data_IF_005569649444
#
_entry.id   IF_005569649444
#
_cell.length_a   1.000
_cell.length_b   1.000
_cell.length_c   1.000
_cell.angle_alpha   90.00
_cell.angle_beta   90.00
_cell.angle_gamma   90.00
#
_symmetry.space_group_name_H-M   'P 1'
#
loop_
_entity.id
_entity.type
_entity.pdbx_description
1 polymer ?
#
# COMPACT_ATOMS: atom_id res chain seq x y z
N UNK A 1 -55.36 -73.92 -5.09
CA UNK A 1 -54.25 -74.19 -4.86
C UNK A 1 -53.33 -73.43 -5.96
N UNK A 2 -52.56 -72.00 -5.15
CA UNK A 2 -51.65 -71.23 -6.43
C UNK A 2 -50.77 -70.55 -5.21
N UNK A 3 -49.22 -71.03 -5.10
CA UNK A 3 -48.72 -70.25 -3.81
C UNK A 3 -47.53 -69.78 -4.64
N UNK A 4 -47.13 -68.44 -4.31
CA UNK A 4 -46.58 -68.14 -5.14
C UNK A 4 -44.92 -68.43 -4.74
N UNK A 5 -43.87 -68.03 -5.65
CA UNK A 5 -42.20 -68.23 -5.34
C UNK A 5 -41.98 -66.65 -5.07
N UNK A 6 -41.50 -66.29 -3.57
CA UNK A 6 -41.32 -64.72 -3.38
C UNK A 6 -39.53 -64.75 -2.96
N UNK A 7 -39.37 -64.23 -4.13
CA UNK A 7 -37.27 -64.51 -3.97
C UNK A 7 -37.06 -63.37 -3.27
N UNK A 8 -35.94 -63.16 -2.61
CA UNK A 8 -35.71 -62.79 -1.24
C UNK A 8 -34.91 -61.40 -2.32
N UNK A 9 -35.20 -60.58 -1.70
CA UNK A 9 -34.21 -59.08 -2.26
C UNK A 9 -33.75 -59.06 -0.46
N UNK A 10 -32.01 -59.55 -0.72
CA UNK A 10 -31.15 -59.05 0.30
C UNK A 10 -30.83 -57.81 0.05
N UNK A 11 -30.99 -56.76 1.02
CA UNK A 11 -30.57 -55.82 1.04
C UNK A 11 -29.22 -56.04 1.77
N UNK A 12 -27.84 -55.95 0.60
CA UNK A 12 -26.57 -56.51 1.13
C UNK A 12 -26.02 -55.02 1.05
N UNK A 13 -25.81 -54.26 2.45
CA UNK A 13 -25.21 -53.22 2.58
C UNK A 13 -23.59 -53.11 2.53
N UNK A 14 -23.03 -52.76 1.73
CA UNK A 14 -22.02 -52.74 1.24
C UNK A 14 -21.24 -51.95 2.20
N UNK A 15 -20.19 -52.80 3.33
CA UNK A 15 -18.96 -51.98 3.62
C UNK A 15 -18.46 -51.00 3.48
N UNK A 16 -17.91 -49.80 4.16
CA UNK A 16 -17.68 -48.57 3.93
C UNK A 16 -16.02 -49.06 3.29
N UNK A 17 -15.58 -50.03 3.70
CA UNK A 17 -13.96 -50.95 3.56
C UNK A 17 -13.77 -51.67 2.37
N UNK A 18 -15.19 -52.15 1.60
CA UNK A 18 -15.37 -52.77 1.08
C UNK A 18 -15.53 -51.88 -0.49
N UNK A 19 -16.60 -50.35 -0.50
CA UNK A 19 -16.35 -49.37 -1.24
C UNK A 19 -14.84 -48.97 -1.21
N UNK A 20 -14.53 -48.86 -0.11
CA UNK A 20 -12.69 -48.12 -0.68
C UNK A 20 -12.01 -49.12 -1.39
N UNK A 21 -11.98 -50.23 -1.03
CA UNK A 21 -10.92 -51.45 -1.70
C UNK A 21 -11.25 -51.76 -3.09
N UNK A 22 -12.77 -51.38 -3.27
CA UNK A 22 -13.33 -51.17 -4.70
C UNK A 22 -12.78 -50.15 -5.75
N UNK A 23 -13.05 -48.68 -4.90
CA UNK A 23 -12.16 -47.86 -5.65
C UNK A 23 -10.70 -47.60 -5.77
N UNK A 24 -10.08 -48.29 -5.02
CA UNK A 24 -8.52 -48.29 -4.84
C UNK A 24 -8.38 -49.50 -6.32
N UNK A 25 -8.90 -49.84 -6.30
CA UNK A 25 -8.88 -51.22 -7.47
C UNK A 25 -9.08 -50.72 -8.75
N UNK A 26 -9.98 -49.93 -9.07
CA UNK A 26 -10.71 -49.49 -10.23
C UNK A 26 -10.61 -47.68 -10.03
N UNK A 27 -9.51 -47.30 -10.26
CA UNK A 27 -8.72 -45.51 -10.51
C UNK A 27 -9.57 -44.83 -11.76
N UNK A 28 -9.68 -45.51 -12.74
CA UNK A 28 -9.87 -44.88 -13.53
C UNK A 28 -11.78 -44.51 -13.64
N UNK A 29 -12.13 -45.09 -13.32
CA UNK A 29 -13.67 -45.21 -12.81
C UNK A 29 -14.12 -43.77 -11.95
N UNK A 30 -13.25 -43.85 -10.84
CA UNK A 30 -12.98 -42.47 -10.19
C UNK A 30 -12.84 -41.38 -10.98
N UNK A 31 -12.21 -41.67 -11.60
CA UNK A 31 -11.16 -40.19 -12.78
C UNK A 31 -12.38 -40.06 -13.23
N UNK A 32 -12.64 -41.04 -14.22
CA UNK A 32 -14.16 -40.61 -14.93
C UNK A 32 -15.37 -39.91 -14.20
N UNK A 33 -15.81 -40.85 -12.84
CA UNK A 33 -17.00 -40.21 -12.27
C UNK A 33 -16.72 -38.66 -11.80
N UNK A 34 -15.62 -38.13 -11.05
CA UNK A 34 -14.96 -37.49 -10.53
C UNK A 34 -15.47 -36.07 -11.60
N UNK A 35 -14.74 -36.55 -13.15
CA UNK A 35 -14.63 -35.51 -14.41
C UNK A 35 -16.01 -35.27 -14.52
N UNK A 36 -16.84 -36.34 -14.68
CA UNK A 36 -18.24 -36.16 -15.32
C UNK A 36 -19.62 -35.82 -14.31
N UNK A 37 -19.34 -36.07 -13.21
CA UNK A 37 -20.40 -35.99 -12.33
C UNK A 37 -19.98 -35.47 -11.02
N UNK A 38 -19.14 -34.58 -11.44
CA UNK A 38 -18.84 -33.92 -9.82
C UNK A 38 -18.14 -32.36 -10.64
N UNK A 39 -19.39 -31.13 -9.52
CA UNK A 39 -18.94 -29.79 -9.91
C UNK A 39 -17.72 -28.97 -9.44
N UNK A 40 -17.21 -28.60 -10.31
CA UNK A 40 -16.19 -27.58 -9.85
C UNK A 40 -16.07 -26.99 -8.82
N UNK A 41 -17.11 -26.42 -7.86
CA UNK A 41 -17.48 -25.92 -6.60
C UNK A 41 -16.96 -27.33 -5.58
N UNK A 42 -18.08 -27.79 -5.68
CA UNK A 42 -17.62 -29.19 -4.84
C UNK A 42 -16.54 -29.59 -5.05
N UNK A 43 -15.53 -30.06 -5.74
CA UNK A 43 -14.35 -30.32 -5.84
C UNK A 43 -13.54 -29.27 -5.01
N UNK A 44 -13.71 -28.12 -5.19
CA UNK A 44 -12.92 -27.03 -4.27
C UNK A 44 -13.34 -27.48 -3.15
N UNK A 45 -14.46 -27.54 -2.70
CA UNK A 45 -14.83 -27.83 -1.37
C UNK A 45 -14.30 -29.03 -0.59
N UNK A 46 -13.96 -30.29 -1.33
CA UNK A 46 -13.75 -31.58 -0.80
C UNK A 46 -11.94 -30.87 -0.92
N UNK A 47 -11.06 -30.46 -1.48
CA UNK A 47 -9.86 -29.99 -1.80
C UNK A 47 -9.63 -29.08 -0.48
N UNK A 48 -10.42 -28.13 0.24
CA UNK A 48 -10.11 -27.50 1.32
C UNK A 48 -10.28 -28.67 2.45
N UNK A 49 -11.07 -28.90 2.98
CA UNK A 49 -11.49 -30.07 3.79
C UNK A 49 -10.11 -31.10 3.97
N UNK A 50 -10.28 -31.71 2.50
CA UNK A 50 -8.76 -32.17 2.62
C UNK A 50 -7.57 -32.14 3.22
N UNK A 51 -7.38 -30.68 2.67
CA UNK A 51 -6.29 -29.38 2.62
C UNK A 51 -6.06 -29.28 4.69
N UNK A 52 -7.35 -28.72 5.06
CA UNK A 52 -7.55 -29.19 6.81
C UNK A 52 -6.68 -29.65 7.54
N UNK A 53 -7.67 -31.21 6.92
CA UNK A 53 -7.39 -32.19 7.88
C UNK A 53 -5.37 -32.99 7.77
N UNK A 54 -5.25 -32.40 6.58
CA UNK A 54 -4.11 -32.23 6.84
C UNK A 54 -2.84 -31.35 7.40
N UNK A 55 -3.25 -30.28 7.29
CA UNK A 55 -2.57 -29.33 8.44
C UNK A 55 -2.97 -29.85 9.67
N UNK A 56 -4.16 -30.22 10.71
CA UNK A 56 -3.94 -30.25 11.42
C UNK A 56 -3.23 -31.65 11.54
N UNK A 57 -3.40 -33.05 10.98
CA UNK A 57 -2.34 -33.93 11.32
C UNK A 57 -0.66 -33.07 11.56
N UNK A 58 -0.58 -32.55 10.79
CA UNK A 58 0.96 -31.65 10.82
C UNK A 58 0.89 -31.20 12.25
N UNK A 59 0.39 -30.15 12.52
CA UNK A 59 0.15 -29.86 13.76
C UNK A 59 0.10 -30.32 14.81
N UNK A 60 -0.02 -31.69 14.68
CA UNK A 60 -0.28 -32.71 15.86
C UNK A 60 0.88 -33.45 16.26
N UNK A 61 1.99 -33.53 14.58
CA UNK A 61 3.07 -34.34 14.89
C UNK A 61 4.24 -33.32 14.89
N UNK A 62 4.41 -32.43 15.52
CA UNK A 62 5.21 -31.74 16.31
C UNK A 62 6.90 -31.37 14.85
N UNK A 63 6.97 -31.68 13.56
CA UNK A 63 7.14 -31.66 12.67
C UNK A 63 7.36 -30.54 11.54
N UNK A 64 8.71 -30.31 10.89
CA UNK A 64 9.41 -29.41 10.02
C UNK A 64 8.07 -29.61 9.06
N UNK A 65 7.16 -29.00 8.37
CA UNK A 65 6.36 -29.02 7.60
C UNK A 65 6.80 -29.83 5.68
N UNK A 66 5.87 -30.43 5.65
CA UNK A 66 6.18 -31.38 4.44
C UNK A 66 6.30 -30.69 3.09
N UNK A 67 7.48 -31.21 2.11
CA UNK A 67 7.81 -30.32 1.35
C UNK A 67 6.60 -29.86 0.48
N UNK A 68 6.34 -29.06 0.07
CA UNK A 68 5.10 -28.33 -0.54
C UNK A 68 4.88 -29.12 -2.01
N UNK A 69 3.74 -30.04 -2.06
CA UNK A 69 3.30 -30.34 -3.62
C UNK A 69 2.40 -29.02 -3.44
N UNK A 70 2.19 -28.05 -4.45
CA UNK A 70 1.24 -26.85 -4.06
C UNK A 70 0.20 -26.90 -4.88
N UNK A 71 -0.94 -27.69 -4.17
CA UNK A 71 -2.20 -27.23 -4.91
C UNK A 71 -2.64 -26.11 -4.50
N UNK A 72 -2.91 -25.37 -5.58
CA UNK A 72 -3.08 -23.74 -5.91
C UNK A 72 -5.18 -23.72 -5.39
N UNK A 73 -5.24 -24.65 -4.60
CA UNK A 73 -6.58 -24.84 -4.07
C UNK A 73 -6.24 -24.79 -2.60
N UNK A 74 -5.04 -24.95 -1.92
CA UNK A 74 -4.72 -24.60 -0.57
C UNK A 74 -3.95 -23.48 -0.61
N UNK A 75 -4.08 -22.96 -1.89
CA UNK A 75 -3.10 -21.65 -1.53
C UNK A 75 -4.44 -20.58 -1.40
N UNK A 76 -5.35 -20.54 -2.45
CA UNK A 76 -6.98 -19.96 -2.74
C UNK A 76 -7.38 -19.51 -1.64
N UNK A 77 -7.60 -20.33 -0.86
CA UNK A 77 -8.52 -20.16 0.53
C UNK A 77 -7.67 -19.80 1.65
N UNK A 78 -6.04 -20.39 2.21
CA UNK A 78 -5.65 -19.45 2.95
C UNK A 78 -5.44 -17.87 2.67
N UNK A 79 -5.06 -17.86 1.60
CA UNK A 79 -5.03 -16.17 0.76
C UNK A 79 -6.44 -15.44 0.86
N UNK A 80 -7.06 -16.03 0.90
CA UNK A 80 -8.73 -14.95 1.12
C UNK A 80 -8.74 -15.01 2.89
N UNK A 81 -8.63 -15.78 3.58
CA UNK A 81 -9.07 -15.11 5.21
C UNK A 81 -7.43 -14.47 5.07
N UNK A 82 -6.21 -14.81 5.19
CA UNK A 82 -5.04 -14.05 5.12
C UNK A 82 -5.27 -12.35 4.35
N UNK A 83 -5.67 -12.44 3.11
CA UNK A 83 -5.95 -11.00 2.79
C UNK A 83 -6.81 -10.07 3.82
N UNK A 84 -8.15 -10.49 3.79
CA UNK A 84 -9.52 -10.03 4.47
C UNK A 84 -8.77 -9.73 5.92
N UNK A 85 -7.84 -10.89 6.48
CA UNK A 85 -7.18 -9.83 7.97
C UNK A 85 -6.46 -9.08 7.75
N UNK A 86 -5.73 -8.92 6.88
CA UNK A 86 -4.46 -7.88 6.59
C UNK A 86 -5.16 -6.49 5.78
N UNK A 87 -6.40 -6.27 5.44
CA UNK A 87 -7.10 -5.69 5.03
C UNK A 87 -7.56 -5.08 5.90
N UNK A 88 -8.15 -5.54 6.83
CA UNK A 88 -8.54 -5.51 8.14
C UNK A 88 -8.06 -4.75 8.65
N UNK A 89 -6.27 -5.10 8.84
CA UNK A 89 -5.79 -4.96 9.85
C UNK A 89 -4.71 -3.34 9.19
N UNK A 90 -4.56 -3.26 8.18
CA UNK A 90 -4.31 -2.12 7.26
C UNK A 90 -5.55 -1.00 7.04
N UNK A 91 -6.54 -1.34 6.95
CA UNK A 91 -7.72 -0.26 7.38
C UNK A 91 -7.99 0.07 8.61
N UNK A 92 -7.71 -0.42 9.75
CA UNK A 92 -7.36 -0.21 11.03
C UNK A 92 -6.48 0.30 11.12
N UNK A 93 -4.91 0.55 10.91
CA UNK A 93 -3.94 1.04 11.35
C UNK A 93 -4.01 2.51 10.32
N UNK A 94 -4.81 2.55 9.31
CA UNK A 94 -5.45 3.97 8.54
C UNK A 94 -5.95 4.67 9.46
N UNK A 95 -6.90 4.05 9.86
CA UNK A 95 -7.70 5.05 11.05
C UNK A 95 -6.75 5.62 12.03
N UNK A 96 -5.76 5.27 12.59
CA UNK A 96 -4.65 5.52 13.45
C UNK A 96 -3.75 6.66 12.92
N UNK A 97 -2.82 6.16 12.08
CA UNK A 97 -1.99 6.90 11.09
C UNK A 97 -1.99 7.24 9.28
N UNK A 98 -2.55 7.89 9.37
CA UNK A 98 -3.06 7.89 7.76
C UNK A 98 -1.61 8.34 6.95
N UNK A 99 -0.80 7.07 6.98
CA UNK A 99 0.42 7.68 5.89
C UNK A 99 0.56 6.76 4.54
N UNK A 100 0.72 7.06 3.66
CA UNK A 100 1.14 6.12 1.99
C UNK A 100 2.53 4.68 3.03
N UNK A 101 3.06 6.07 3.59
CA UNK A 101 4.71 5.05 3.40
C UNK A 101 4.49 4.09 4.69
N UNK A 102 3.45 4.20 5.88
CA UNK A 102 3.11 3.52 6.74
C UNK A 102 2.31 2.03 6.01
N UNK A 103 1.31 2.23 5.37
CA UNK A 103 1.07 1.16 4.47
C UNK A 103 1.73 0.53 3.65
N UNK A 104 2.53 1.45 2.64
CA UNK A 104 3.51 0.45 1.74
C UNK A 104 4.57 -0.55 2.66
N UNK A 105 5.03 0.11 4.04
CA UNK A 105 5.78 -1.02 4.35
C UNK A 105 5.20 -1.70 5.17
N UNK A 106 3.81 -1.76 6.20
CA UNK A 106 3.11 -3.14 6.36
C UNK A 106 2.68 -3.73 5.31
N UNK A 107 2.23 -3.31 4.15
CA UNK A 107 2.27 -4.35 2.82
C UNK A 107 3.17 -5.08 2.31
N UNK A 108 4.52 -4.49 2.35
CA UNK A 108 5.83 -5.15 1.62
C UNK A 108 6.11 -6.29 2.86
N UNK A 109 6.15 -6.27 4.02
CA UNK A 109 6.20 -7.11 5.31
C UNK A 109 5.63 -8.19 4.65
N UNK A 110 4.49 -8.07 4.83
CA UNK A 110 2.91 -8.65 4.84
C UNK A 110 2.87 -9.60 3.53
N UNK A 111 3.10 -8.80 2.86
CA UNK A 111 4.11 -9.69 1.17
C UNK A 111 5.12 -10.63 1.12
N UNK A 112 6.50 -10.01 1.87
CA UNK A 112 7.50 -10.77 2.17
C UNK A 112 6.93 -12.15 2.82
N UNK A 113 6.60 -12.28 4.14
CA UNK A 113 5.98 -13.05 4.40
C UNK A 113 5.21 -14.39 4.30
N UNK A 114 4.14 -13.94 3.27
CA UNK A 114 3.62 -14.76 2.48
C UNK A 114 4.49 -15.57 1.20
N UNK A 115 5.24 -14.57 1.18
CA UNK A 115 6.13 -15.50 0.02
C UNK A 115 7.35 -16.21 0.75
N UNK A 116 7.39 -16.63 1.89
CA UNK A 116 8.52 -16.68 2.85
C UNK A 116 10.19 -16.26 1.96
N UNK A 117 9.82 -14.53 2.20
CA UNK A 117 11.06 -14.00 1.81
C UNK A 117 11.97 -13.92 3.06
N UNK A 118 13.25 -13.77 2.84
CA UNK A 118 14.13 -14.04 3.91
C UNK A 118 14.70 -12.24 4.33
N UNK A 119 14.37 -11.47 3.45
CA UNK A 119 14.49 -10.10 3.61
C UNK A 119 14.08 -9.21 2.34
N UNK A 120 13.76 -8.14 2.76
CA UNK A 120 12.92 -6.98 1.41
C UNK A 120 13.20 -5.95 1.39
N UNK A 121 13.37 -5.02 0.31
CA UNK A 121 13.41 -3.63 0.30
C UNK A 121 12.21 -2.66 0.07
N UNK A 122 11.97 -1.57 0.00
CA UNK A 122 11.29 -0.78 -0.90
C UNK A 122 11.69 -0.01 -0.85
N UNK A 123 11.57 0.91 -2.74
CA UNK A 123 11.74 1.68 -3.33
C UNK A 123 10.62 3.05 -3.42
N UNK A 124 10.78 3.64 -3.22
CA UNK A 124 9.33 4.79 -3.44
C UNK A 124 9.78 5.84 -4.95
N UNK A 125 8.68 6.24 -5.83
CA UNK A 125 8.95 7.13 -6.88
C UNK A 125 8.59 7.99 -6.63
N UNK A 126 9.64 8.77 -6.91
CA UNK A 126 9.25 10.67 -6.62
C UNK A 126 8.94 10.68 -8.50
N UNK A 127 7.76 11.21 -8.71
CA UNK A 127 7.39 11.95 -10.08
C UNK A 127 7.55 12.96 -10.31
N UNK A 128 7.86 13.90 -9.41
CA UNK A 128 8.53 15.37 -9.63
C UNK A 128 10.16 15.11 -10.01
N UNK A 129 11.06 14.18 -9.72
CA UNK A 129 12.61 13.88 -9.97
C UNK A 129 12.55 12.62 -11.08
N UNK A 130 11.32 12.00 -11.14
CA UNK A 130 11.34 11.07 -11.90
C UNK A 130 12.67 9.58 -11.55
N UNK A 131 13.26 9.71 -9.87
CA UNK A 131 14.02 8.72 -9.17
C UNK A 131 13.15 8.06 -8.44
N UNK A 132 14.04 6.89 -8.14
CA UNK A 132 13.72 5.91 -7.45
C UNK A 132 14.53 6.57 -5.96
N UNK A 133 13.73 6.18 -4.91
CA UNK A 133 14.54 6.31 -3.43
C UNK A 133 14.25 5.44 -2.95
N UNK A 134 15.19 4.98 -1.71
CA UNK A 134 15.30 3.58 -0.89
C UNK A 134 14.64 3.65 0.42
N UNK A 135 13.92 3.57 0.47
CA UNK A 135 12.51 3.43 1.83
C UNK A 135 13.18 2.12 2.52
N UNK A 136 14.01 3.57 3.66
CA UNK A 136 14.03 2.71 5.43
C UNK A 136 13.05 3.08 6.26
N UNK A 137 12.47 2.33 6.90
CA UNK A 137 11.73 2.16 8.05
C UNK A 137 12.08 1.91 9.41
N UNK A 138 12.82 3.12 10.16
CA UNK A 138 12.88 2.71 11.51
C UNK A 138 12.51 2.77 12.45
N UNK A 139 12.18 1.27 12.99
CA UNK A 139 11.81 0.37 14.05
C UNK A 139 10.80 1.38 15.00
N UNK A 140 9.31 1.57 14.45
CA UNK A 140 8.48 1.98 14.72
C UNK A 140 7.98 3.69 14.97
N UNK A 141 9.16 4.56 14.40
CA UNK A 141 8.92 6.37 14.71
C UNK A 141 9.72 5.89 13.02
N UNK A 142 8.52 5.87 12.33
CA UNK A 142 8.68 6.56 11.30
C UNK A 142 8.52 7.72 11.17
N UNK A 143 9.07 8.76 11.06
CA UNK A 143 9.31 10.78 11.16
C UNK A 143 8.94 10.96 9.81
N UNK A 144 7.79 10.06 9.52
CA UNK A 144 7.00 10.69 8.36
C UNK A 144 5.92 12.09 8.77
N UNK A 145 6.38 12.64 9.57
CA UNK A 145 5.37 14.23 9.65
C UNK A 145 5.74 14.95 8.63
N UNK A 146 5.36 15.18 7.09
CA UNK A 146 5.81 16.25 6.40
C UNK A 146 7.21 16.13 6.11
N UNK A 147 8.12 15.33 6.42
CA UNK A 147 9.37 15.43 6.26
C UNK A 147 9.98 14.63 5.00
N UNK A 148 10.14 14.91 3.80
CA UNK A 148 11.45 14.10 3.29
C UNK A 148 11.96 13.24 3.48
N UNK A 149 11.67 11.55 3.29
CA UNK A 149 12.43 10.92 3.90
C UNK A 149 14.07 10.67 2.78
N UNK A 150 15.00 11.18 3.58
CA UNK A 150 16.23 11.93 2.95
C UNK A 150 16.90 10.42 2.75
N UNK A 151 17.10 10.04 1.45
CA UNK A 151 17.36 8.59 1.20
C UNK A 151 18.02 9.15 -0.48
N UNK A 152 19.04 8.59 -0.53
CA UNK A 152 19.85 8.61 -1.54
C UNK A 152 19.37 8.21 -3.03
N UNK A 153 19.13 8.56 -3.79
CA UNK A 153 18.41 8.10 -5.01
C UNK A 153 19.22 6.97 -5.34
N UNK A 154 18.13 5.84 -6.06
CA UNK A 154 18.47 4.54 -6.38
C UNK A 154 19.67 4.55 -7.86
N UNK A 155 20.79 4.13 -8.18
CA UNK A 155 21.77 4.48 -9.24
C UNK A 155 20.36 3.69 -10.50
N UNK A 156 20.74 4.29 -11.90
CA UNK A 156 20.23 4.27 -12.63
C UNK A 156 20.20 2.86 -13.60
N UNK A 157 21.10 2.28 -12.99
CA UNK A 157 21.57 0.60 -13.26
C UNK A 157 21.12 -0.44 -12.70
N UNK A 158 20.30 -0.13 -11.52
CA UNK A 158 20.09 -1.32 -10.59
C UNK A 158 18.53 -1.65 -11.07
N UNK A 159 18.22 -2.94 -10.75
CA UNK A 159 17.10 -3.81 -11.00
C UNK A 159 15.81 -2.88 -10.46
N UNK A 160 15.69 -2.31 -9.27
CA UNK A 160 14.72 -1.40 -9.22
C UNK A 160 14.31 -0.47 -9.88
N UNK A 161 14.95 0.33 -10.91
CA UNK A 161 15.28 1.06 -11.57
C UNK A 161 14.72 0.27 -12.96
N UNK A 162 15.16 -0.25 -13.20
CA UNK A 162 15.01 -1.12 -14.48
C UNK A 162 13.21 -1.45 -14.41
N UNK A 163 12.89 -2.52 -12.82
CA UNK A 163 11.64 -2.61 -12.95
C UNK A 163 10.47 -1.85 -13.14
N UNK A 164 11.38 -0.70 -12.65
CA UNK A 164 10.03 0.92 -12.72
C UNK A 164 10.08 1.22 -13.92
N UNK A 165 11.09 0.91 -14.77
CA UNK A 165 10.85 1.30 -16.15
C UNK A 165 9.98 0.62 -16.94
N UNK A 166 10.12 -0.71 -16.88
CA UNK A 166 9.16 -1.89 -17.91
C UNK A 166 8.28 -2.03 -17.06
N UNK A 167 8.10 -2.05 -15.62
CA UNK A 167 6.38 -1.99 -15.35
C UNK A 167 5.68 -3.28 -14.81
N UNK A 168 7.12 -4.19 -15.35
CA UNK A 168 6.70 -5.83 -15.25
C UNK A 168 8.07 -6.45 -14.06
N UNK A 169 7.39 -7.46 -13.46
CA UNK A 169 7.94 -8.39 -12.73
C UNK A 169 9.01 -8.89 -13.00
N UNK A 170 10.21 -8.86 -12.08
CA UNK A 170 11.33 -9.30 -12.72
C UNK A 170 12.24 -10.46 -11.58
N UNK A 171 12.52 -11.99 -11.82
CA UNK A 171 13.13 -12.72 -10.97
C UNK A 171 14.57 -13.28 -11.46
N UNK A 172 15.18 -13.27 -10.96
CA UNK A 172 16.61 -13.36 -10.91
C UNK A 172 17.21 -14.69 -9.74
N UNK A 173 18.02 -15.79 -10.75
CA UNK A 173 18.30 -16.42 -9.54
C UNK A 173 20.13 -16.27 -10.00
N UNK A 174 20.88 -16.33 -8.47
CA UNK A 174 22.51 -15.75 -8.69
C UNK A 174 22.88 -17.20 -9.96
N UNK A 175 23.67 -16.57 -10.57
CA UNK A 175 24.60 -18.12 -11.85
C UNK A 175 23.69 -18.04 -12.93
N UNK A 176 22.50 -17.37 -13.27
CA UNK A 176 21.90 -17.60 -14.53
C UNK A 176 22.46 -15.74 -15.25
N UNK A 177 23.31 -16.24 -16.57
CA UNK A 177 23.52 -14.65 -17.32
C UNK A 177 22.39 -14.61 -18.31
N UNK A 178 21.37 -13.41 -17.45
CA UNK A 178 20.55 -12.56 -18.36
C UNK A 178 21.27 -11.45 -18.96
N UNK A 179 21.27 -11.46 -19.88
CA UNK A 179 21.80 -9.93 -20.79
C UNK A 179 21.30 -8.78 -20.37
N UNK A 180 20.06 -9.26 -20.25
CA UNK A 180 19.24 -7.91 -19.65
C UNK A 180 19.62 -7.36 -18.34
N UNK A 181 20.41 -8.06 -17.54
CA UNK A 181 21.13 -8.14 -16.11
C UNK A 181 22.49 -7.42 -16.19
N UNK A 182 23.35 -7.92 -17.26
CA UNK A 182 24.67 -7.76 -17.26
C UNK A 182 25.10 -6.80 -16.54
N UNK A 183 24.30 -5.44 -16.77
CA UNK A 183 24.87 -4.09 -16.59
C UNK A 183 23.96 -3.47 -15.34
N UNK A 184 23.25 -4.46 -14.16
CA UNK A 184 22.78 -4.26 -13.21
C UNK A 184 23.43 -4.17 -12.00
N UNK A 185 24.09 -2.89 -11.78
CA UNK A 185 24.74 -2.89 -10.35
C UNK A 185 24.07 -3.41 -9.26
N UNK A 186 24.49 -4.53 -8.86
CA UNK A 186 23.63 -5.29 -7.75
C UNK A 186 24.27 -4.56 -5.97
N UNK A 187 22.77 -3.74 -6.08
CA UNK A 187 23.10 -2.87 -4.59
C UNK A 187 22.02 -4.02 -3.57
N UNK A 188 22.27 -5.64 -4.14
CA UNK A 188 21.82 -6.76 -2.94
C UNK A 188 22.56 -7.09 -1.49
N UNK A 189 21.62 -7.17 -0.62
CA UNK A 189 21.94 -8.03 0.58
C UNK A 189 22.83 -8.83 0.38
N UNK A 190 24.12 -8.65 0.80
CA UNK A 190 25.38 -9.54 0.27
C UNK A 190 25.40 -10.95 0.01
N UNK A 191 24.42 -11.62 1.25
CA UNK A 191 23.42 -13.05 0.96
C UNK A 191 22.54 -13.35 0.51
N UNK A 192 21.83 -11.83 -0.61
CA UNK A 192 20.88 -12.62 -1.38
C UNK A 192 21.13 -13.93 -2.66
N UNK A 193 20.63 -14.57 -2.51
CA UNK A 193 21.03 -15.79 -4.04
C UNK A 193 19.56 -16.18 -4.97
N UNK A 194 18.62 -15.50 -4.29
CA UNK A 194 17.66 -15.36 -5.26
C UNK A 194 16.47 -13.83 -4.56
N UNK A 195 16.04 -13.15 -6.19
CA UNK A 195 15.74 -12.04 -5.88
C UNK A 195 14.38 -11.90 -7.07
N UNK A 196 13.66 -11.08 -6.40
CA UNK A 196 11.71 -11.35 -6.82
C UNK A 196 11.44 -9.60 -7.00
N UNK A 197 11.94 -8.90 -7.65
CA UNK A 197 11.61 -7.68 -7.65
C UNK A 197 9.75 -7.47 -8.84
N UNK A 198 9.28 -6.29 -8.15
CA UNK A 198 7.82 -5.93 -8.36
C UNK A 198 7.79 -4.81 -8.21
N UNK A 199 6.98 -4.23 -9.41
CA UNK A 199 6.45 -2.96 -9.29
C UNK A 199 5.23 -3.08 -9.08
N UNK A 200 5.19 -1.55 -7.63
CA UNK A 200 3.72 -1.08 -7.26
C UNK A 200 2.91 -0.34 -7.92
N UNK A 201 1.99 -0.99 -8.78
CA UNK A 201 1.72 0.17 -9.98
C UNK A 201 0.28 0.33 -9.23
N UNK A 202 -0.29 1.70 -9.23
CA UNK A 202 -1.78 1.72 -8.59
C UNK A 202 -3.18 1.97 -10.04
N UNK A 203 -3.97 1.51 -9.14
CA UNK A 203 -4.90 1.12 -10.62
C UNK A 203 -4.87 1.93 -11.93
N UNK A 204 -4.73 3.49 -11.60
CA UNK A 204 -4.79 4.33 -12.59
C UNK A 204 -3.83 4.17 -13.60
N UNK A 205 -2.51 3.40 -12.91
CA UNK A 205 -1.56 2.79 -14.20
C UNK A 205 0.31 4.32 -13.25
N UNK A 206 -0.36 4.41 -12.20
CA UNK A 206 0.75 5.37 -11.83
C UNK A 206 1.95 4.51 -11.03
N UNK A 207 3.10 4.85 -11.24
CA UNK A 207 4.16 3.79 -10.69
C UNK A 207 4.36 4.60 -9.04
N UNK A 208 3.78 3.75 -8.07
CA UNK A 208 4.20 4.27 -6.89
C UNK A 208 5.49 3.80 -6.20
N UNK A 209 6.26 2.76 -6.76
CA UNK A 209 7.26 2.26 -5.91
C UNK A 209 7.79 1.04 -6.42
N UNK A 210 8.84 0.24 -6.42
CA UNK A 210 9.53 -1.10 -6.20
C UNK A 210 9.62 -2.03 -5.43
N UNK A 211 9.00 -2.95 -5.14
CA UNK A 211 9.40 -4.04 -4.13
C UNK A 211 10.56 -5.31 -4.30
N UNK A 212 11.35 -4.88 -3.78
CA UNK A 212 12.51 -6.46 -4.25
C UNK A 212 12.44 -7.11 -2.39
N UNK A 213 12.19 -8.51 -3.17
CA UNK A 213 12.55 -9.39 -2.35
C UNK A 213 13.54 -10.23 -1.95
N UNK A 214 14.15 -11.04 -1.19
CA UNK A 214 14.88 -11.82 -1.53
C UNK A 214 15.17 -13.05 -0.44
N UNK A 215 15.63 -13.89 -1.46
CA UNK A 215 15.84 -15.11 0.19
C UNK A 215 17.18 -15.44 -0.59
N UNK A 216 17.75 -16.22 0.57
CA UNK A 216 19.27 -17.10 0.49
C UNK A 216 19.85 -18.34 -0.20
N UNK A 217 20.79 -18.55 -0.63
CA UNK A 217 21.27 -19.86 -1.05
C UNK A 217 20.62 -20.64 -0.25
N UNK A 218 20.08 -20.97 0.69
CA UNK A 218 19.15 -22.30 1.52
C UNK A 218 17.70 -22.35 1.39
N UNK A 219 17.17 -21.03 0.64
CA UNK A 219 16.18 -21.05 0.56
C UNK A 219 15.29 -21.68 -0.92
N UNK A 220 14.40 -21.66 -1.45
CA UNK A 220 13.96 -22.45 -2.86
C UNK A 220 14.00 -21.09 -3.87
N UNK A 221 14.69 -20.92 -4.79
CA UNK A 221 14.30 -20.08 -6.11
C UNK A 221 12.67 -19.44 -5.94
N UNK A 222 12.28 -18.19 -6.17
CA UNK A 222 10.74 -17.69 -6.79
C UNK A 222 10.37 -18.43 -7.88
N UNK A 223 8.93 -18.78 -7.52
CA UNK A 223 8.45 -19.47 -8.79
C UNK A 223 7.46 -18.72 -9.63
N UNK A 224 6.82 -18.83 -10.39
CA UNK A 224 5.24 -18.43 -10.95
C UNK A 224 4.28 -17.77 -9.60
N UNK A 225 4.14 -18.66 -8.75
CA UNK A 225 3.39 -18.87 -7.56
C UNK A 225 3.28 -17.71 -6.79
N UNK A 226 4.86 -17.46 -6.84
CA UNK A 226 5.06 -16.30 -5.73
C UNK A 226 4.90 -14.85 -6.36
N UNK A 227 5.12 -14.97 -7.72
CA UNK A 227 4.98 -13.98 -8.24
C UNK A 227 3.36 -13.28 -8.28
N UNK A 228 2.70 -14.96 -8.45
CA UNK A 228 1.00 -14.46 -8.47
C UNK A 228 0.62 -13.70 -7.03
N UNK A 229 1.16 -14.60 -6.27
CA UNK A 229 1.22 -14.13 -4.45
C UNK A 229 1.18 -13.05 -4.10
N UNK A 230 2.80 -12.09 -4.97
CA UNK A 230 2.63 -10.71 -5.18
C UNK A 230 1.83 -9.84 -5.48
N UNK A 231 1.77 -10.30 -6.83
CA UNK A 231 0.45 -9.16 -7.51
C UNK A 231 -0.81 -8.94 -6.76
N UNK A 232 -0.87 -10.13 -6.63
CA UNK A 232 -2.54 -10.65 -5.76
C UNK A 232 -2.96 -9.41 -4.48
N UNK A 233 -1.78 -9.48 -3.63
CA UNK A 233 -1.49 -8.71 -2.48
C UNK A 233 -1.43 -7.16 -3.20
N UNK A 234 -0.50 -6.98 -4.22
CA UNK A 234 -0.57 -5.58 -4.55
C UNK A 234 -1.77 -5.09 -4.83
N UNK A 235 -2.95 -5.55 -5.29
CA UNK A 235 -3.97 -5.53 -6.51
C UNK A 235 -5.09 -4.38 -4.82
N UNK A 236 -4.71 -5.72 -4.01
CA UNK A 236 -5.56 -5.21 -2.31
C UNK A 236 -4.88 -4.46 -2.08
N UNK A 237 -3.66 -3.87 -1.53
CA UNK A 237 -3.06 -3.55 -1.30
C UNK A 237 -2.72 -1.69 -1.85
N UNK A 238 -3.19 -1.49 -2.97
CA UNK A 238 -3.22 -0.30 -3.75
C UNK A 238 -4.88 0.18 -3.97
N UNK A 239 -5.92 -0.94 -3.18
CA UNK A 239 -6.85 0.16 -2.19
C UNK A 239 -6.73 0.44 -0.94
N UNK A 240 -6.00 0.09 -0.24
CA UNK A 240 -5.68 0.45 1.01
C UNK A 240 -4.79 1.95 0.78
N UNK A 241 -4.03 1.82 -0.04
CA UNK A 241 -3.32 2.78 -1.15
C UNK A 241 -3.75 3.93 -1.00
N UNK A 242 -5.25 3.86 -1.83
CA UNK A 242 -6.04 4.84 -2.86
C UNK A 242 -6.59 5.69 -1.44
N UNK A 243 -7.25 4.42 -0.26
CA UNK A 243 -8.07 5.08 1.04
C UNK A 243 -6.58 5.98 2.03
N UNK A 244 -5.14 5.78 1.63
CA UNK A 244 -4.33 6.67 2.77
C UNK A 244 -4.19 7.30 2.18
N UNK A 245 -4.31 8.17 1.13
CA UNK A 245 -4.11 9.28 0.28
C UNK A 245 -5.14 9.42 0.16
N UNK A 246 -6.42 9.51 0.10
CA UNK A 246 -7.81 10.00 0.01
C UNK A 246 -7.97 10.53 1.15
N UNK A 247 -7.97 9.75 2.31
CA UNK A 247 -7.51 10.69 4.18
C UNK A 247 -6.95 11.81 4.00
N UNK A 248 -5.52 11.54 3.69
CA UNK A 248 -4.58 12.27 3.49
C UNK A 248 -4.88 14.00 3.09
N UNK A 249 -5.98 13.39 1.97
CA UNK A 249 -5.96 14.72 1.52
C UNK A 249 -7.37 15.44 2.44
N UNK A 250 -8.46 14.40 2.61
CA UNK A 250 -9.17 14.96 3.17
C UNK A 250 -9.08 15.75 4.54
N UNK A 251 -8.04 15.06 5.24
CA UNK A 251 -7.69 15.58 6.63
C UNK A 251 -6.58 17.30 6.34
N UNK A 252 -6.13 17.03 5.50
CA UNK A 252 -5.70 18.14 4.44
C UNK A 252 -6.56 19.67 4.39
N UNK A 253 -7.43 19.20 3.62
CA UNK A 253 -8.88 19.89 3.17
C UNK A 253 -9.39 20.42 4.62
N UNK A 254 -9.47 19.38 5.89
CA UNK A 254 -10.25 19.89 6.96
C UNK A 254 -9.59 21.05 7.55
N UNK A 255 -8.06 20.52 7.42
CA UNK A 255 -7.25 21.38 8.59
C UNK A 255 -6.96 22.99 7.53
N UNK A 256 -7.09 23.04 6.50
CA UNK A 256 -7.34 23.95 5.36
C UNK A 256 -8.98 24.99 5.72
N UNK A 257 -9.86 24.23 6.00
CA UNK A 257 -11.41 24.88 6.35
C UNK A 257 -11.32 25.02 7.59
N UNK A 258 -10.95 24.63 8.90
CA UNK A 258 -11.23 24.70 10.45
C UNK A 258 -10.20 25.98 10.26
N UNK A 259 -8.92 26.13 9.61
CA UNK A 259 -8.31 26.91 9.67
C UNK A 259 -9.23 28.84 9.39
N UNK A 260 -9.06 28.27 7.82
CA UNK A 260 -10.25 29.67 7.29
C UNK A 260 -11.91 30.05 8.46
N UNK A 261 -12.10 28.69 8.79
CA UNK A 261 -13.14 29.67 9.70
C UNK A 261 -12.77 30.11 11.21
N UNK A 262 -11.53 29.80 11.80
CA UNK A 262 -10.76 30.09 12.73
C UNK A 262 -10.67 31.94 12.33
N UNK A 263 -10.16 32.37 11.32
CA UNK A 263 -9.41 33.31 10.92
C UNK A 263 -11.32 34.43 10.61
N UNK A 264 -12.26 33.47 9.88
CA UNK A 264 -13.38 34.19 9.98
C UNK A 264 -13.84 34.36 11.00
N UNK A 265 -14.00 33.77 12.01
CA UNK A 265 -14.47 33.84 13.41
C UNK A 265 -13.68 35.23 13.99
N UNK A 266 -12.00 35.01 13.45
CA UNK A 266 -11.39 36.33 14.73
C UNK A 266 -11.45 37.74 14.29
N UNK A 267 -11.52 37.91 12.50
CA UNK A 267 -12.15 39.10 11.90
C UNK A 267 -14.09 39.70 12.43
N UNK A 268 -14.44 38.95 12.35
CA UNK A 268 -15.81 39.10 12.66
C UNK A 268 -15.57 39.35 14.43
N UNK A 269 -15.07 38.82 15.09
CA UNK A 269 -15.65 39.08 17.24
C UNK A 269 -14.52 40.42 17.53
N UNK A 270 -13.55 40.50 16.63
CA UNK A 270 -12.45 41.55 16.89
C UNK A 270 -12.62 42.76 15.68
N UNK A 271 -14.01 43.38 15.22
CA UNK A 271 -14.30 44.02 14.54
C UNK A 271 -14.50 45.51 15.26
N UNK A 272 -13.63 46.17 16.08
CA UNK A 272 -13.44 47.04 16.35
C UNK A 272 -12.84 48.44 15.88
N UNK A 273 -12.32 48.37 15.05
CA UNK A 273 -11.12 49.28 13.49
C UNK A 273 -11.15 48.32 12.36
N UNK A 274 -10.93 49.40 11.41
CA UNK A 274 -10.77 49.05 9.94
C UNK A 274 -9.45 48.52 9.99
N UNK A 275 -8.17 49.22 11.14
CA UNK A 275 -6.70 48.83 10.70
C UNK A 275 -6.59 47.50 11.63
N UNK A 276 -7.49 47.14 12.59
CA UNK A 276 -7.68 45.66 13.58
C UNK A 276 -7.49 44.66 12.50
N UNK A 277 -8.90 44.98 11.69
CA UNK A 277 -9.45 43.86 10.50
C UNK A 277 -8.14 43.92 9.42
N UNK A 278 -7.74 44.67 9.01
CA UNK A 278 -6.67 44.14 7.90
C UNK A 278 -5.37 44.19 8.01
N UNK A 279 -5.10 44.20 9.81
CA UNK A 279 -3.60 42.92 10.13
C UNK A 279 -4.40 42.05 9.99
N UNK A 280 -5.33 41.61 10.38
CA UNK A 280 -5.72 40.09 10.63
C UNK A 280 -5.78 39.55 8.98
N UNK A 281 -6.18 40.10 8.51
CA UNK A 281 -6.80 39.21 6.96
C UNK A 281 -4.87 39.47 6.35
N UNK A 282 -4.30 40.44 6.67
CA UNK A 282 -2.78 40.32 5.95
C UNK A 282 -1.73 39.18 6.78
N UNK A 283 -1.74 38.59 8.22
CA UNK A 283 -1.57 38.32 8.66
C UNK A 283 -2.00 36.08 8.46
N UNK A 284 -2.88 36.40 7.94
CA UNK A 284 -4.22 35.57 7.79
C UNK A 284 -3.13 35.20 6.41
N UNK A 285 -3.48 36.07 5.00
CA UNK A 285 -2.92 35.75 4.15
C UNK A 285 -1.55 35.40 3.95
N UNK A 286 -0.55 36.02 4.69
CA UNK A 286 0.81 35.92 4.82
C UNK A 286 0.97 33.99 5.26
N UNK A 287 -0.03 33.62 6.58
CA UNK A 287 0.92 32.18 6.51
C UNK A 287 -0.37 31.48 5.84
N UNK A 288 -0.91 31.48 4.96
CA UNK A 288 -1.77 30.94 4.16
C UNK A 288 -0.84 30.44 2.62
N UNK A 289 -0.22 31.19 2.30
CA UNK A 289 0.48 31.31 1.48
C UNK A 289 2.37 30.83 1.52
N UNK A 290 2.07 30.85 3.21
CA UNK A 290 3.92 30.77 3.52
C UNK A 290 4.67 32.00 3.54
N UNK A 291 4.16 33.04 3.04
CA UNK A 291 4.90 34.32 2.44
C UNK A 291 5.64 34.68 3.73
N UNK A 292 7.00 34.96 3.13
CA UNK A 292 8.06 35.56 4.47
C UNK A 292 7.54 37.07 5.02
N UNK A 293 6.88 37.58 4.15
CA UNK A 293 6.08 39.15 3.94
C UNK A 293 4.92 39.50 3.22
N UNK A 294 4.17 40.09 3.56
CA UNK A 294 3.06 40.73 2.84
C UNK A 294 2.75 42.40 3.47
N UNK A 295 2.37 42.89 2.08
CA UNK A 295 1.98 44.57 2.11
C UNK A 295 0.57 44.22 1.46
N UNK A 296 -0.28 45.06 2.01
CA UNK A 296 -1.71 45.79 1.77
C UNK A 296 -1.27 47.09 0.82
N UNK A 297 -1.60 47.40 -0.45
CA UNK A 297 -2.26 48.59 -1.25
C UNK A 297 -3.95 49.10 -0.87
N UNK A 298 -4.18 50.00 -0.43
CA UNK A 298 -5.57 50.42 -0.76
C UNK A 298 -6.12 51.42 -1.76
N UNK A 299 -7.11 51.23 -1.98
CA UNK A 299 -6.96 52.82 -3.36
C UNK A 299 -8.17 53.30 -2.86
N UNK A 300 -7.25 54.47 -2.74
CA UNK A 300 -8.40 56.03 -2.28
C UNK A 300 -8.68 56.54 -3.76
N UNK A 301 -10.72 55.74 -4.21
CA UNK A 301 -11.11 56.72 -5.11
C UNK A 301 -11.14 57.93 -5.25
N UNK A 302 -11.38 58.95 -4.49
CA UNK A 302 -11.67 59.66 -4.36
C UNK A 302 -10.13 61.04 -4.85
N UNK A 303 -9.01 60.58 -4.33
CA UNK A 303 -7.87 60.95 -4.58
C UNK A 303 -7.19 60.53 -5.46
N UNK A 304 -7.78 59.31 -6.10
CA UNK A 304 -6.57 58.27 -7.46
C UNK A 304 -5.36 57.89 -6.97
N UNK A 305 -5.31 57.99 -5.31
CA UNK A 305 -3.29 57.53 -5.21
C UNK A 305 -3.92 56.29 -4.60
N UNK A 306 -2.80 55.24 -4.06
CA UNK A 306 -2.79 54.01 -3.87
C UNK A 306 -2.15 54.46 -2.71
N UNK A 307 -2.57 53.84 -1.24
CA UNK A 307 -2.07 54.04 -0.13
C UNK A 307 -1.76 52.58 0.90
N UNK A 308 -0.64 52.77 1.62
CA UNK A 308 -0.44 51.65 2.07
C UNK A 308 -0.20 52.05 4.01
N UNK A 309 -0.79 51.21 4.62
CA UNK A 309 -0.58 51.18 5.95
C UNK A 309 -0.19 50.67 6.80
N UNK A 310 0.01 49.19 6.24
CA UNK A 310 0.69 47.99 7.00
C UNK A 310 1.53 48.13 5.91
N UNK A 311 3.23 47.68 6.40
CA UNK A 311 4.24 47.71 5.23
C UNK A 311 4.64 46.07 6.76
N UNK A 312 5.34 44.88 5.62
CA UNK A 312 5.64 43.98 6.24
C UNK A 312 5.39 43.34 7.73
N UNK A 313 4.29 42.73 7.39
CA UNK A 313 3.07 41.51 8.10
C UNK A 313 5.07 40.72 8.64
N UNK A 314 5.43 40.96 9.52
CA UNK A 314 6.67 40.05 9.54
C UNK A 314 6.76 39.43 11.32
N UNK A 315 6.78 37.98 11.45
CA UNK A 315 6.44 36.72 12.47
C UNK A 315 4.92 36.42 12.99
N UNK A 316 5.07 35.86 14.18
CA UNK A 316 3.84 35.04 14.61
C UNK A 316 3.23 36.16 15.44
N UNK A 317 1.91 36.27 15.30
CA UNK A 317 0.67 37.33 16.16
C UNK A 317 1.00 36.99 17.55
N UNK A 318 1.41 36.20 18.45
CA UNK A 318 1.33 35.56 19.62
C UNK A 318 2.55 35.67 20.42
N UNK A 319 3.71 36.04 19.53
CA UNK A 319 5.32 36.75 20.28
C UNK A 319 4.87 38.39 21.02
N UNK A 320 3.58 39.00 20.55
CA UNK A 320 3.19 40.46 21.31
C UNK A 320 4.35 41.59 20.56
N UNK A 321 4.48 41.18 19.26
CA UNK A 321 5.29 41.89 18.23
C UNK A 321 4.03 42.87 17.72
N UNK A 322 4.45 44.28 18.29
CA UNK A 322 3.34 45.74 18.27
C UNK A 322 3.99 45.74 16.76
N UNK A 323 3.11 45.70 15.42
CA UNK A 323 2.63 45.89 14.39
C UNK A 323 2.63 47.54 14.51
N UNK A 324 4.56 48.17 14.38
CA UNK A 324 4.30 49.68 14.05
C UNK A 324 3.71 50.14 13.64
N UNK A 325 2.24 50.58 13.58
CA UNK A 325 1.42 51.75 12.19
C UNK A 325 2.46 52.22 11.67
N UNK A 326 2.77 51.95 10.52
CA UNK A 326 3.42 52.62 9.82
C UNK A 326 3.08 53.81 9.22
N UNK A 327 4.18 55.04 9.10
CA UNK A 327 3.16 56.22 8.45
C UNK A 327 2.31 56.17 7.18
N UNK A 328 1.44 56.16 6.89
CA UNK A 328 0.73 56.05 6.02
C UNK A 328 1.64 56.40 5.02
N UNK A 329 1.81 55.83 3.70
CA UNK A 329 2.64 56.45 2.54
C UNK A 329 1.40 55.98 1.15
N UNK A 330 1.28 56.75 0.41
CA UNK A 330 0.99 57.38 -0.82
C UNK A 330 1.35 57.59 -2.15
N UNK A 331 0.59 57.36 -2.76
CA UNK A 331 1.27 56.91 -4.43
C UNK A 331 0.04 57.40 -5.45
N UNK A 332 0.47 57.86 -6.57
CA UNK A 332 -0.33 58.47 -7.08
C UNK A 332 -0.41 57.35 -8.53
N UNK A 333 -1.70 56.73 -8.44
CA UNK A 333 -2.22 55.67 -9.44
C UNK A 333 -2.04 56.16 -10.89
N UNK A 334 -1.04 55.25 -11.59
CA UNK A 334 -0.39 55.08 -12.81
C UNK A 334 0.85 55.90 -13.07
N UNK A 335 1.94 55.90 -11.84
CA UNK A 335 2.96 56.14 -12.26
C UNK A 335 4.04 55.16 -12.07
N UNK A 336 3.80 54.35 -11.70
CA UNK A 336 4.42 52.95 -11.71
C UNK A 336 5.51 52.24 -12.98
#
# INVERSE_FOLDING_TARGET
>A
MRSCSQSCIQDTKMTEEQVTSYLLQNQRFLEDFVMNHCELETLERWVIRYTQRLSKKAAQAGGRAPPRKTSLSRWKFCVHADKRKMLQELTSSLYLKPSKVHVLSELAATIASAVNADSWNLFLFDRNTQELHNFKCDDGKCQCGDGTVQTNPVPKTSLATLVARMREPVRICNGEDDARFAHVVDMSEPNAAFILAHPIVQPDGELTGVLELYRKADSPRFYDEDEEIVNSYLVWGGIALHYAEMYSIMARQRKLHSFLLAVVRSIFQDMVSMDSVIVKIMTFAQKLVSADRASLFLVDNRTKELYARIFDVSGDPDNGGTHEVAKEIRFPIGTG
#
